data_IF_070788115147
#
_entry.id   IF_070788115147
#
_cell.length_a   1.000
_cell.length_b   1.000
_cell.length_c   1.000
_cell.angle_alpha   90.00
_cell.angle_beta   90.00
_cell.angle_gamma   90.00
#
_symmetry.space_group_name_H-M   'P 1'
#
loop_
_entity.id
_entity.type
_entity.pdbx_description
1 polymer ?
#
# COMPACT_ATOMS: atom_id res chain seq x y z
N UNK A 1 -18.81 -0.35 -20.97
CA UNK A 1 -17.78 0.80 -20.70
C UNK A 1 -17.48 -0.13 -19.63
N UNK A 2 -15.78 -0.16 -19.64
CA UNK A 2 -15.03 -0.81 -18.73
C UNK A 2 -14.81 0.28 -17.41
N UNK A 3 -15.32 0.85 -16.60
CA UNK A 3 -15.01 1.66 -15.84
C UNK A 3 -13.69 1.29 -15.28
N UNK A 4 -12.46 1.91 -15.40
CA UNK A 4 -11.36 1.57 -14.60
C UNK A 4 -11.00 2.28 -13.46
N UNK A 5 -11.14 2.00 -12.09
CA UNK A 5 -11.28 2.74 -11.25
C UNK A 5 -9.37 2.51 -10.73
N UNK A 6 -9.28 3.79 -10.83
CA UNK A 6 -7.89 4.43 -10.45
C UNK A 6 -7.67 4.84 -9.28
N UNK A 7 -7.28 3.70 -8.06
CA UNK A 7 -5.97 4.16 -7.31
C UNK A 7 -4.93 4.28 -7.28
N UNK A 8 -4.06 5.43 -6.27
CA UNK A 8 -2.88 5.33 -6.34
C UNK A 8 -2.21 5.91 -4.88
N UNK A 9 -1.28 5.32 -3.97
CA UNK A 9 -1.03 4.86 -3.09
C UNK A 9 -0.27 6.83 -3.06
N UNK A 10 -0.48 8.09 -1.65
CA UNK A 10 0.22 8.94 -1.58
C UNK A 10 1.10 8.81 -0.53
N UNK A 11 2.31 9.67 -0.66
CA UNK A 11 2.90 9.62 0.33
C UNK A 11 2.07 10.97 1.34
N UNK A 12 2.50 10.45 2.68
CA UNK A 12 1.72 11.02 3.62
C UNK A 12 3.18 12.05 4.56
N UNK A 13 3.63 12.97 4.37
CA UNK A 13 4.65 13.45 5.29
C UNK A 13 4.36 14.85 5.69
N UNK A 14 4.67 15.12 6.78
CA UNK A 14 4.80 16.70 7.27
C UNK A 14 5.32 17.61 6.26
N UNK A 15 4.79 19.11 6.49
CA UNK A 15 5.43 19.73 5.82
C UNK A 15 6.46 20.60 6.26
N UNK A 16 7.78 20.36 5.67
CA UNK A 16 9.49 20.91 6.02
C UNK A 16 10.11 19.65 6.53
N UNK A 17 9.42 18.45 6.53
CA UNK A 17 10.67 17.51 7.22
C UNK A 17 11.25 16.58 5.47
N UNK A 18 12.37 17.19 5.73
CA UNK A 18 13.05 15.97 4.57
C UNK A 18 13.11 14.62 4.53
N UNK A 19 13.94 14.14 6.02
CA UNK A 19 13.69 12.72 6.60
C UNK A 19 13.14 12.35 7.79
N UNK A 20 12.12 11.22 7.43
CA UNK A 20 11.28 10.90 8.14
C UNK A 20 10.61 10.10 8.07
N UNK A 21 9.48 9.29 9.00
CA UNK A 21 8.89 8.29 8.82
C UNK A 21 7.79 8.13 7.75
N UNK A 22 7.75 7.21 6.89
CA UNK A 22 6.58 7.67 5.68
C UNK A 22 5.54 6.76 5.86
N UNK A 23 4.09 7.70 6.12
CA UNK A 23 3.34 6.72 5.95
C UNK A 23 2.35 7.21 4.67
N UNK A 24 1.29 5.94 3.93
CA UNK A 24 0.95 6.21 2.50
C UNK A 24 -0.53 5.82 2.69
N UNK A 25 -1.37 6.63 2.57
CA UNK A 25 -2.59 7.31 1.99
C UNK A 25 -2.87 7.09 0.70
N UNK A 26 -3.79 6.44 0.77
CA UNK A 26 -5.07 6.63 -0.61
C UNK A 26 -5.52 7.34 -1.47
N UNK A 27 -5.89 7.39 -2.46
CA UNK A 27 -6.42 8.43 -3.24
C UNK A 27 -7.28 7.71 -4.88
N UNK A 28 -8.10 7.88 -5.35
CA UNK A 28 -9.17 7.42 -6.03
C UNK A 28 -9.73 8.53 -6.95
N UNK A 29 -9.52 8.39 -8.37
CA UNK A 29 -9.98 8.74 -9.06
C UNK A 29 -11.16 8.03 -10.64
N UNK A 30 -11.95 8.89 -10.88
CA UNK A 30 -12.41 7.82 -12.59
C UNK A 30 -11.81 8.03 -13.52
N UNK A 31 -11.37 8.89 -13.58
CA UNK A 31 -10.06 9.43 -14.87
C UNK A 31 -8.38 9.59 -14.75
N UNK A 32 -7.51 8.88 -15.89
CA UNK A 32 -6.58 9.28 -14.99
C UNK A 32 -5.47 10.64 -15.03
N UNK A 33 -6.59 11.53 -15.60
CA UNK A 33 -6.55 13.06 -14.73
C UNK A 33 -7.10 13.58 -13.86
N UNK A 34 -7.55 13.02 -13.31
CA UNK A 34 -8.18 13.30 -12.08
C UNK A 34 -9.69 13.65 -12.36
N UNK A 35 -9.68 15.09 -11.09
CA UNK A 35 -9.15 15.18 -10.00
C UNK A 35 -9.33 13.76 -9.04
N UNK A 36 -8.18 13.65 -8.65
CA UNK A 36 -7.94 12.70 -7.32
C UNK A 36 -8.31 12.85 -5.61
N UNK A 37 -9.01 12.30 -5.54
CA UNK A 37 -9.86 12.38 -4.20
C UNK A 37 -8.79 11.72 -2.85
N UNK A 38 -8.34 12.18 -1.98
CA UNK A 38 -7.74 11.67 -1.04
C UNK A 38 -9.07 10.61 -0.06
N UNK A 39 -8.98 8.65 0.19
CA UNK A 39 -9.70 8.45 0.79
C UNK A 39 -9.61 8.17 2.34
N UNK A 40 -10.16 7.38 3.00
CA UNK A 40 -9.70 7.17 4.36
C UNK A 40 -10.12 8.67 5.18
N UNK A 41 -10.80 9.41 5.18
CA UNK A 41 -10.68 10.51 5.44
C UNK A 41 -9.99 11.65 5.92
N UNK A 42 -8.81 11.28 4.45
CA UNK A 42 -7.27 11.91 4.52
C UNK A 42 -6.30 11.47 5.85
N UNK A 43 -6.53 10.12 6.22
CA UNK A 43 -5.84 9.79 7.32
C UNK A 43 -5.15 8.40 6.89
N UNK A 44 -3.91 8.27 6.72
CA UNK A 44 -2.96 7.42 6.36
C UNK A 44 -3.50 5.90 6.44
N UNK A 45 -3.46 5.07 5.32
CA UNK A 45 -4.12 3.55 5.50
C UNK A 45 -2.95 2.61 5.85
N UNK A 46 -1.35 2.92 5.56
CA UNK A 46 -0.41 2.40 6.32
C UNK A 46 0.57 3.92 6.74
N UNK A 47 0.38 3.29 8.42
CA UNK A 47 0.70 4.37 8.86
C UNK A 47 1.93 3.89 9.72
N UNK A 48 3.48 4.77 9.41
CA UNK A 48 4.90 4.17 10.26
C UNK A 48 4.62 3.69 11.15
N UNK A 49 4.31 4.46 11.99
CA UNK A 49 4.19 4.36 13.74
C UNK A 49 3.78 2.65 14.29
N UNK A 50 2.57 2.73 13.30
CA UNK A 50 1.78 1.49 14.11
C UNK A 50 2.64 0.36 13.23
N UNK A 51 2.82 0.23 11.71
CA UNK A 51 2.84 -0.51 10.72
C UNK A 51 4.23 -0.75 10.39
N UNK A 52 5.03 0.00 10.59
CA UNK A 52 6.53 -0.06 10.13
C UNK A 52 6.95 1.28 8.94
N UNK A 53 7.47 1.06 7.98
CA UNK A 53 7.97 1.99 6.88
C UNK A 53 7.87 1.42 5.80
N UNK A 54 6.74 1.04 5.71
CA UNK A 54 6.31 0.32 3.91
C UNK A 54 5.99 1.66 3.06
N UNK A 55 7.29 1.21 2.16
CA UNK A 55 7.65 1.88 0.65
C UNK A 55 7.47 1.40 -0.56
N UNK A 56 7.07 2.21 -2.04
CA UNK A 56 7.45 1.91 -2.92
C UNK A 56 6.38 0.94 -3.32
N UNK A 57 4.71 1.13 -3.45
CA UNK A 57 4.17 0.65 -3.37
C UNK A 57 3.59 -0.41 -5.04
N UNK A 58 3.11 -1.19 -5.05
CA UNK A 58 2.97 -1.99 -6.60
C UNK A 58 1.54 -2.32 -6.23
N UNK A 59 0.27 -1.50 -6.69
CA UNK A 59 -0.94 -2.10 -6.50
C UNK A 59 -1.50 -2.88 -7.91
N UNK A 60 -1.73 -4.01 -7.50
CA UNK A 60 -2.84 -4.33 -8.70
C UNK A 60 -4.37 -5.42 -7.96
N UNK A 61 -4.98 -5.48 -9.20
CA UNK A 61 -6.66 -6.33 -8.65
C UNK A 61 -6.65 -7.61 -8.96
N UNK A 62 -7.03 -8.74 -8.96
CA UNK A 62 -7.58 -9.58 -9.60
C UNK A 62 -9.04 -9.86 -9.17
N UNK A 63 -9.46 -10.95 -8.87
CA UNK A 63 -11.00 -11.76 -8.80
C UNK A 63 -11.05 -12.07 -7.20
N UNK A 64 -9.96 -11.71 -6.31
CA UNK A 64 -9.91 -11.99 -4.90
C UNK A 64 -9.66 -10.59 -3.87
N UNK A 65 -9.37 -9.52 -4.67
CA UNK A 65 -9.86 -8.31 -4.31
C UNK A 65 -8.56 -7.40 -5.08
N UNK A 66 -7.72 -6.28 -3.63
CA UNK A 66 -6.90 -5.90 -4.18
C UNK A 66 -5.40 -6.48 -3.65
N UNK A 67 -4.41 -5.94 -4.00
CA UNK A 67 -2.76 -6.74 -3.63
C UNK A 67 -1.80 -5.35 -3.55
N UNK A 68 -1.01 -5.51 -2.91
CA UNK A 68 0.43 -4.52 -2.81
C UNK A 68 1.14 -5.21 -2.47
N UNK A 69 2.23 -5.18 -3.16
CA UNK A 69 3.76 -5.48 -2.62
C UNK A 69 4.07 -4.05 -2.14
N UNK A 70 5.15 -3.75 -1.12
CA UNK A 70 5.51 -2.56 -0.41
C UNK A 70 7.35 -2.89 -0.37
N UNK A 71 8.36 -2.29 -0.16
CA UNK A 71 9.43 -2.80 0.03
C UNK A 71 9.05 -2.38 2.05
N UNK A 72 9.76 -3.60 2.83
CA UNK A 72 9.41 -3.63 4.34
C UNK A 72 11.05 -2.78 4.53
N UNK A 73 10.89 -0.99 4.60
CA UNK A 73 11.86 -0.76 4.73
C UNK A 73 12.98 -1.26 5.95
N UNK A 74 12.47 -1.51 7.25
CA UNK A 74 12.59 -1.65 8.52
C UNK A 74 12.99 -2.95 8.86
N UNK A 75 12.08 -4.24 7.56
CA UNK A 75 12.14 -5.44 7.63
C UNK A 75 11.03 -5.54 9.10
N UNK A 76 9.70 -5.32 9.31
CA UNK A 76 9.19 -5.03 10.24
C UNK A 76 8.47 -6.78 9.89
N UNK A 77 8.22 -7.25 8.95
CA UNK A 77 7.36 -8.41 8.87
C UNK A 77 7.85 -9.28 8.05
N UNK A 78 9.17 -9.07 7.64
CA UNK A 78 10.08 -9.64 7.04
C UNK A 78 11.51 -10.52 7.52
N UNK A 79 12.03 -9.96 8.63
CA UNK A 79 12.80 -9.35 9.20
C UNK A 79 14.39 -9.17 8.82
N UNK A 80 14.14 -8.63 7.13
CA UNK A 80 15.31 -8.58 6.25
C UNK A 80 14.82 -6.86 6.22
N UNK A 81 16.17 -5.95 6.20
CA UNK A 81 16.31 -4.77 5.67
C UNK A 81 15.46 -4.64 3.79
N UNK A 82 14.60 -3.59 3.62
CA UNK A 82 14.44 -3.64 2.21
C UNK A 82 13.76 -4.30 1.25
N UNK A 83 13.33 -5.66 2.45
CA UNK A 83 12.90 -6.85 1.12
C UNK A 83 11.45 -6.67 0.91
N UNK A 84 10.93 -7.18 -0.01
CA UNK A 84 8.86 -7.25 -0.52
C UNK A 84 8.55 -7.58 1.00
N UNK A 85 6.93 -7.10 1.35
CA UNK A 85 5.95 -7.69 1.55
C UNK A 85 4.78 -7.77 1.46
N UNK A 86 3.82 -8.47 0.79
CA UNK A 86 3.06 -8.62 0.55
C UNK A 86 1.33 -8.14 1.82
N UNK A 87 0.30 -8.07 0.99
CA UNK A 87 -1.06 -7.47 2.10
C UNK A 87 -2.05 -7.44 0.72
N UNK A 88 -3.07 -7.73 1.64
CA UNK A 88 -4.29 -7.59 0.79
C UNK A 88 -5.47 -6.76 1.42
N UNK A 89 -6.40 -6.23 0.74
CA UNK A 89 -7.35 -5.82 1.08
C UNK A 89 -8.68 -6.01 0.25
N UNK A 90 -9.77 -5.81 0.37
CA UNK A 90 -11.66 -5.99 -0.28
C UNK A 90 -11.98 -4.59 -0.73
N UNK A 91 -11.52 -3.48 -0.03
CA UNK A 91 -11.92 -1.83 0.08
C UNK A 91 -10.88 -1.09 -0.45
N UNK A 92 -9.46 -1.11 -0.28
CA UNK A 92 -8.90 -0.20 -0.66
C UNK A 92 -8.41 0.62 0.63
N UNK A 93 -8.56 -0.16 1.59
CA UNK A 93 -8.26 0.97 2.71
C UNK A 93 -8.32 0.37 4.11
N UNK A 94 -8.86 -1.14 4.55
CA UNK A 94 -8.62 -2.17 5.08
C UNK A 94 -7.76 -2.73 4.76
N UNK A 95 -6.53 -3.20 4.89
CA UNK A 95 -5.33 -4.05 4.63
C UNK A 95 -4.70 -4.83 5.41
N UNK A 96 -4.48 -6.07 5.44
CA UNK A 96 -4.03 -7.38 5.94
C UNK A 96 -2.83 -7.67 6.00
N UNK A 97 -1.21 -7.70 5.97
CA UNK A 97 -0.40 -8.50 5.84
C UNK A 97 -0.52 -10.10 5.16
N UNK A 98 -0.37 -10.79 4.26
CA UNK A 98 -0.21 -11.87 3.76
C UNK A 98 0.81 -13.00 5.22
N UNK A 99 -0.06 -13.82 5.33
CA UNK A 99 0.27 -15.02 6.67
C UNK A 99 1.97 -15.27 5.75
N UNK A 100 1.78 -15.20 4.66
CA UNK A 100 3.71 -15.48 4.40
C UNK A 100 3.84 -14.41 3.52
N UNK A 101 4.47 -13.08 4.22
CA UNK A 101 4.71 -11.73 3.41
C UNK A 101 5.59 -11.99 2.74
N UNK A 102 6.47 -12.04 2.87
CA UNK A 102 7.76 -12.12 1.30
C UNK A 102 7.13 -13.13 0.25
N UNK A 103 7.11 -12.14 -1.30
CA UNK A 103 6.18 -12.12 -2.34
C UNK A 103 7.44 -13.63 -3.01
N UNK A 104 8.78 -13.86 -2.56
CA UNK A 104 9.86 -14.46 -3.31
C UNK A 104 9.86 -16.23 -3.07
N UNK A 105 9.12 -16.23 -1.29
CA UNK A 105 8.78 -17.70 -1.41
C UNK A 105 7.43 -18.30 -2.03
N UNK A 106 7.59 -19.01 -2.51
CA UNK A 106 6.51 -20.03 -3.38
C UNK A 106 5.19 -19.64 -2.99
N UNK A 107 4.19 -18.85 -3.26
CA UNK A 107 3.06 -18.51 -2.87
C UNK A 107 2.22 -19.72 -3.74
N UNK A 108 1.84 -20.47 -3.53
CA UNK A 108 1.00 -21.20 -3.77
C UNK A 108 -0.81 -20.70 -4.89
N UNK A 109 -0.50 -20.26 -6.42
CA UNK A 109 -1.29 -19.46 -7.18
C UNK A 109 -2.69 -20.47 -6.87
N UNK A 110 -3.45 -19.92 -5.56
CA UNK A 110 -4.54 -20.73 -5.61
C UNK A 110 -5.70 -20.04 -6.00
#
# INVERSE_FOLDING_TARGET
>A
MVSSEIVHAVADKPEGIRHGPMSLGMAYTKTIKGPYRVLNNKSPVFNAKVMGELEDPFLWKDKRGYHVVFKDHKGKYTDEWGEGVLAHSVNWINWKIDKNPKPTQNHPVG
#
